data_IF_749596913920
#
_entry.id   IF_749596913920
#
_cell.length_a   1.000
_cell.length_b   1.000
_cell.length_c   1.000
_cell.angle_alpha   90.00
_cell.angle_beta   90.00
_cell.angle_gamma   90.00
#
_symmetry.space_group_name_H-M   'P 1'
#
loop_
_entity.id
_entity.type
_entity.pdbx_description
1 polymer ?
#
# COMPACT_ATOMS: atom_id res chain seq x y z
N UNK A 1 75.67 9.92 -10.66
CA UNK A 1 74.84 11.02 -10.69
C UNK A 1 73.65 10.99 -11.77
N UNK A 2 72.07 10.56 -11.82
CA UNK A 2 71.39 10.73 -12.58
C UNK A 2 69.69 10.45 -11.67
N UNK A 3 69.53 11.90 -11.55
CA UNK A 3 67.96 11.98 -10.61
C UNK A 3 66.86 11.64 -12.12
N UNK A 4 65.67 10.48 -11.18
CA UNK A 4 64.98 9.95 -12.01
C UNK A 4 63.68 11.12 -11.02
N UNK A 5 62.79 11.61 -12.03
CA UNK A 5 61.69 12.76 -11.50
C UNK A 5 60.68 11.23 -11.58
N UNK A 6 60.22 11.60 -10.15
CA UNK A 6 58.87 10.79 -9.94
C UNK A 6 57.75 11.45 -10.55
N UNK A 7 56.91 11.70 -11.80
CA UNK A 7 56.03 12.24 -11.45
C UNK A 7 54.86 11.69 -10.90
N UNK A 8 54.29 12.40 -10.16
CA UNK A 8 53.31 12.27 -8.96
C UNK A 8 51.58 12.35 -10.10
N UNK A 9 51.49 11.02 -10.74
CA UNK A 9 50.21 11.16 -11.70
C UNK A 9 48.71 10.76 -10.37
N UNK A 10 48.09 11.54 -10.37
CA UNK A 10 46.84 11.46 -9.57
C UNK A 10 46.12 10.40 -10.23
N UNK A 11 45.58 9.78 -9.80
CA UNK A 11 44.68 8.67 -10.22
C UNK A 11 43.59 9.77 -10.05
N UNK A 12 42.35 9.95 -11.20
CA UNK A 12 41.56 10.30 -11.41
C UNK A 12 40.84 9.40 -10.77
N UNK A 13 39.31 8.97 -9.97
CA UNK A 13 38.59 8.26 -10.06
C UNK A 13 37.72 8.28 -10.79
N UNK A 14 37.49 7.04 -11.43
CA UNK A 14 36.52 7.24 -12.65
C UNK A 14 34.99 7.86 -11.60
N UNK A 15 34.93 8.89 -13.01
CA UNK A 15 33.41 9.41 -12.80
C UNK A 15 32.60 8.61 -13.14
N UNK A 16 31.50 8.35 -12.34
CA UNK A 16 30.71 7.17 -11.85
C UNK A 16 29.57 7.85 -12.95
N UNK A 17 29.46 7.20 -14.01
CA UNK A 17 28.21 7.40 -15.08
C UNK A 17 27.26 7.56 -14.22
N UNK A 18 26.60 8.45 -14.17
CA UNK A 18 25.15 8.17 -13.48
C UNK A 18 24.31 7.25 -14.16
N UNK A 19 24.29 5.89 -13.77
CA UNK A 19 23.21 4.72 -14.29
C UNK A 19 21.61 5.50 -14.49
N UNK A 20 21.64 5.26 -15.99
CA UNK A 20 20.52 5.49 -16.06
C UNK A 20 19.47 5.18 -15.09
N UNK A 21 18.34 5.81 -14.63
CA UNK A 21 17.07 5.75 -13.79
C UNK A 21 16.11 6.03 -14.99
N UNK A 22 15.25 4.67 -14.79
CA UNK A 22 13.91 5.03 -15.94
C UNK A 22 12.93 5.87 -15.50
N UNK A 23 12.79 6.03 -14.08
CA UNK A 23 12.23 7.13 -13.25
C UNK A 23 12.55 8.20 -13.48
N UNK A 24 13.35 9.33 -13.77
CA UNK A 24 13.65 10.13 -14.41
C UNK A 24 13.73 10.48 -15.44
N UNK A 25 13.59 9.27 -16.60
CA UNK A 25 13.19 9.04 -18.30
C UNK A 25 11.44 9.86 -18.00
N UNK A 26 10.70 8.92 -17.20
CA UNK A 26 8.93 8.79 -17.08
C UNK A 26 8.78 8.55 -15.87
N UNK A 27 8.58 9.80 -15.01
CA UNK A 27 8.23 9.92 -13.56
C UNK A 27 6.96 8.86 -13.42
N UNK A 28 6.96 7.87 -12.37
CA UNK A 28 5.82 7.29 -11.91
C UNK A 28 4.74 8.10 -10.98
N UNK A 29 3.74 8.39 -10.92
CA UNK A 29 2.50 8.82 -10.57
C UNK A 29 2.20 8.17 -9.09
N UNK A 30 3.06 8.57 -8.44
CA UNK A 30 3.03 8.72 -6.91
C UNK A 30 1.05 8.94 -6.35
N UNK A 31 1.13 7.94 -5.53
CA UNK A 31 -0.22 8.60 -4.81
C UNK A 31 -0.25 8.16 -3.00
N UNK A 32 -0.63 8.76 -2.47
CA UNK A 32 -0.77 8.56 -1.23
C UNK A 32 -1.34 6.74 -0.40
N UNK A 33 -0.72 6.36 -0.13
CA UNK A 33 -1.13 5.04 0.50
C UNK A 33 -1.75 4.95 2.17
N UNK A 34 -2.95 4.90 1.91
CA UNK A 34 -3.64 4.94 3.14
C UNK A 34 -2.96 3.73 4.32
N UNK A 35 -2.65 2.54 4.35
CA UNK A 35 -2.31 1.42 4.57
C UNK A 35 -1.02 1.67 5.08
N UNK A 36 -0.07 2.48 4.62
CA UNK A 36 1.55 2.66 5.30
C UNK A 36 1.38 4.02 6.18
N UNK A 37 0.30 4.35 6.63
CA UNK A 37 0.32 5.82 7.87
C UNK A 37 0.68 5.13 9.24
N UNK A 38 1.38 5.45 10.02
CA UNK A 38 2.17 4.93 11.07
C UNK A 38 0.80 4.70 12.27
N UNK A 39 -0.13 5.40 12.22
CA UNK A 39 -1.00 5.22 12.58
C UNK A 39 -2.25 3.58 12.20
N UNK A 40 -2.16 3.64 10.92
CA UNK A 40 -2.33 2.28 10.23
C UNK A 40 -1.88 0.83 10.85
N UNK A 41 -0.64 1.16 10.67
CA UNK A 41 0.25 0.16 10.76
C UNK A 41 0.34 -0.08 12.07
N UNK A 42 0.18 0.66 13.57
CA UNK A 42 0.26 0.31 14.77
C UNK A 42 -1.19 -0.21 15.03
N UNK A 43 -2.32 -0.28 14.60
CA UNK A 43 -3.18 -0.80 14.47
C UNK A 43 -3.52 -2.15 14.10
N UNK A 44 -2.83 -2.25 13.24
CA UNK A 44 -2.83 -3.90 12.76
C UNK A 44 -2.04 -4.38 13.21
N UNK A 45 -0.30 -3.72 14.12
CA UNK A 45 0.37 -4.37 14.69
C UNK A 45 -0.53 -4.90 16.17
N UNK A 46 -1.36 -3.38 16.88
CA UNK A 46 -1.87 -3.92 17.95
C UNK A 46 -2.96 -4.90 17.96
N UNK A 47 -3.33 -5.39 16.86
CA UNK A 47 -4.99 -6.13 17.09
C UNK A 47 -4.21 -7.73 16.81
N UNK A 48 -3.00 -7.79 15.89
CA UNK A 48 -2.49 -8.81 15.86
C UNK A 48 -1.75 -9.37 17.34
N UNK A 49 -1.15 -8.60 18.23
CA UNK A 49 -0.60 -8.86 19.71
C UNK A 49 1.32 -8.13 19.31
N UNK A 50 1.31 -7.32 18.20
CA UNK A 50 2.52 -6.49 18.02
C UNK A 50 2.95 -5.95 18.63
N UNK A 51 4.57 -4.76 18.39
CA UNK A 51 4.97 -4.27 19.00
C UNK A 51 3.94 -3.04 19.07
N UNK A 52 4.27 -1.87 20.11
CA UNK A 52 3.32 -0.72 20.14
C UNK A 52 4.12 0.39 20.20
N UNK A 53 4.68 0.54 18.94
CA UNK A 53 5.77 1.94 18.81
C UNK A 53 4.60 3.56 18.76
N UNK A 54 5.33 4.32 19.37
CA UNK A 54 4.69 5.48 19.79
C UNK A 54 4.15 6.09 18.46
N UNK A 55 2.81 7.48 19.14
CA UNK A 55 1.89 7.70 18.08
C UNK A 55 2.24 9.08 18.05
N UNK A 56 2.87 9.87 19.30
CA UNK A 56 2.63 11.17 19.73
C UNK A 56 4.03 11.81 19.19
N UNK A 57 4.98 11.44 18.86
CA UNK A 57 6.45 11.46 18.77
C UNK A 57 7.09 10.29 18.75
N UNK A 58 7.58 10.36 16.82
CA UNK A 58 7.99 9.38 15.99
C UNK A 58 8.72 9.88 15.07
N UNK A 59 9.34 9.20 14.62
CA UNK A 59 10.42 8.60 13.40
C UNK A 59 10.28 7.81 12.39
N UNK A 60 9.44 7.99 10.96
CA UNK A 60 9.22 8.01 9.48
C UNK A 60 10.30 8.10 8.79
N UNK A 61 11.04 6.50 7.99
CA UNK A 61 11.74 6.46 7.33
C UNK A 61 10.57 5.80 5.64
N UNK A 62 10.45 6.37 4.84
CA UNK A 62 10.35 5.78 3.96
C UNK A 62 11.39 5.59 2.67
N UNK A 63 11.38 4.35 2.00
CA UNK A 63 12.20 3.81 1.01
C UNK A 63 11.62 3.73 -0.21
N UNK A 64 12.11 4.13 -1.20
CA UNK A 64 11.18 4.23 -2.49
C UNK A 64 10.40 5.44 -2.48
N UNK A 65 10.38 6.99 -1.80
CA UNK A 65 9.55 7.57 -1.81
C UNK A 65 8.89 8.44 -3.03
N UNK A 66 9.93 8.32 -3.85
CA UNK A 66 9.42 9.13 -5.15
C UNK A 66 9.16 10.41 -4.60
N UNK A 67 7.94 10.91 -5.51
CA UNK A 67 8.00 12.63 -5.51
C UNK A 67 7.34 12.99 -3.99
N UNK A 68 7.27 12.33 -2.92
CA UNK A 68 7.03 12.71 -1.42
C UNK A 68 5.50 12.39 -1.65
N UNK A 69 4.56 11.90 -2.38
CA UNK A 69 3.21 12.22 -2.06
C UNK A 69 2.69 10.95 -0.98
N UNK A 70 3.43 10.49 -0.77
CA UNK A 70 3.07 9.79 0.48
C UNK A 70 3.73 9.95 2.06
N UNK A 71 4.78 10.75 1.80
CA UNK A 71 4.94 11.21 3.00
C UNK A 71 4.77 12.29 3.45
N UNK A 72 4.35 13.40 2.21
CA UNK A 72 4.01 15.11 2.49
C UNK A 72 2.56 14.96 3.37
N UNK A 73 1.65 14.52 2.81
CA UNK A 73 0.56 14.55 3.82
C UNK A 73 1.03 14.05 5.56
N UNK A 74 1.27 13.25 5.69
CA UNK A 74 1.34 12.56 6.74
C UNK A 74 2.69 13.37 7.85
N UNK A 75 3.14 13.74 7.20
CA UNK A 75 4.37 15.10 7.73
C UNK A 75 3.54 16.12 8.10
N UNK A 76 2.76 16.73 6.98
CA UNK A 76 1.56 18.12 6.96
C UNK A 76 0.87 18.14 8.32
N UNK A 77 0.14 16.74 8.60
CA UNK A 77 -0.82 16.60 9.21
C UNK A 77 -0.26 16.10 11.27
N UNK A 78 1.09 15.46 10.82
CA UNK A 78 1.88 14.97 11.85
C UNK A 78 3.29 16.24 12.19
N UNK A 79 3.08 17.13 12.93
CA UNK A 79 3.56 18.15 12.89
C UNK A 79 4.97 17.65 14.13
N UNK A 80 4.29 16.68 15.13
CA UNK A 80 5.19 16.38 15.95
C UNK A 80 6.69 14.90 15.94
N UNK A 81 5.83 14.63 14.62
CA UNK A 81 7.28 13.45 14.33
C UNK A 81 8.11 13.94 13.08
N UNK A 82 8.67 13.27 12.84
CA UNK A 82 9.57 13.82 12.13
C UNK A 82 9.80 12.61 10.71
N UNK A 83 9.90 12.82 9.45
CA UNK A 83 10.37 12.00 8.09
C UNK A 83 11.15 12.08 7.27
N UNK A 84 12.09 11.11 7.17
CA UNK A 84 13.46 11.01 6.04
C UNK A 84 12.30 9.97 4.59
N UNK A 85 12.45 10.80 3.37
CA UNK A 85 11.96 9.76 2.00
C UNK A 85 13.90 9.58 1.77
N UNK A 86 13.69 8.41 0.84
CA UNK A 86 14.85 8.23 0.09
C UNK A 86 14.42 7.79 -1.44
N UNK A 87 14.77 7.94 -2.41
CA UNK A 87 14.85 7.57 -3.33
C UNK A 87 16.00 7.66 -4.21
N UNK A 88 16.03 6.91 -5.37
CA UNK A 88 17.37 6.84 -6.58
C UNK A 88 16.72 7.95 -7.55
N UNK A 89 15.84 8.09 -8.04
CA UNK A 89 15.14 9.29 -8.77
C UNK A 89 15.69 10.20 -8.88
N UNK A 90 16.39 11.98 -9.77
CA UNK A 90 16.76 12.72 -9.03
C UNK A 90 15.44 13.69 -9.18
N UNK A 91 15.01 13.16 -10.25
CA UNK A 91 13.93 13.93 -10.74
C UNK A 91 12.52 14.14 -9.62
N UNK A 92 12.39 12.64 -9.01
CA UNK A 92 11.60 12.58 -8.04
C UNK A 92 12.02 13.53 -6.79
N UNK A 93 13.29 13.69 -6.18
CA UNK A 93 13.39 14.00 -5.11
C UNK A 93 13.48 15.62 -5.56
N UNK A 94 13.66 16.17 -6.27
CA UNK A 94 13.34 17.43 -6.87
C UNK A 94 12.12 17.81 -6.40
N UNK A 95 11.04 17.23 -7.56
CA UNK A 95 9.62 17.79 -7.22
C UNK A 95 9.12 17.46 -5.64
N UNK A 96 9.53 16.39 -4.82
CA UNK A 96 9.33 16.42 -3.56
C UNK A 96 9.75 17.60 -2.61
N UNK A 97 10.98 17.92 -2.74
CA UNK A 97 11.59 19.23 -2.10
C UNK A 97 11.21 20.48 -3.02
N UNK A 98 10.92 21.09 -3.68
CA UNK A 98 9.81 22.04 -4.11
C UNK A 98 8.60 22.16 -3.31
N UNK A 99 7.97 20.57 -3.65
CA UNK A 99 6.57 20.50 -2.86
C UNK A 99 6.87 20.47 -1.15
N UNK A 100 7.71 20.25 -0.32
CA UNK A 100 8.01 20.72 0.96
C UNK A 100 8.40 22.08 1.36
N UNK A 101 9.15 22.97 0.53
CA UNK A 101 9.42 23.86 0.53
C UNK A 101 7.78 24.79 0.36
N UNK A 102 7.21 24.70 -0.52
CA UNK A 102 5.68 25.17 -0.83
C UNK A 102 4.88 25.21 0.27
N UNK A 103 4.99 23.47 0.92
CA UNK A 103 4.16 23.48 2.35
C UNK A 103 5.04 24.08 3.90
N UNK A 104 6.27 24.50 3.62
CA UNK A 104 6.52 25.01 4.63
C UNK A 104 6.76 23.81 5.59
N UNK A 105 6.88 22.79 5.06
CA UNK A 105 7.25 21.33 6.09
C UNK A 105 8.81 21.46 6.73
N UNK A 106 9.19 21.73 8.45
CA UNK A 106 10.34 21.65 8.84
C UNK A 106 10.27 20.61 8.95
N UNK A 107 9.87 19.09 9.16
CA UNK A 107 10.04 18.03 9.78
C UNK A 107 10.01 16.95 8.80
N UNK A 108 10.20 17.22 7.67
CA UNK A 108 10.18 16.44 6.71
C UNK A 108 11.84 16.41 5.82
N UNK A 109 12.34 15.40 5.39
CA UNK A 109 13.92 15.73 4.63
C UNK A 109 13.90 14.82 3.36
N UNK A 110 14.11 14.61 2.06
CA UNK A 110 14.37 13.93 1.67
C UNK A 110 15.82 13.81 0.48
N UNK A 111 16.30 12.93 0.56
CA UNK A 111 17.58 11.88 0.22
C UNK A 111 17.80 11.54 -0.91
N UNK A 112 18.14 12.21 -1.83
CA UNK A 112 18.72 11.85 -3.36
C UNK A 112 19.61 10.37 -2.99
N UNK A 113 19.30 9.21 -3.18
CA UNK A 113 20.20 8.19 -2.56
C UNK A 113 19.91 6.57 -3.74
N UNK A 114 20.61 5.80 -3.95
CA UNK A 114 19.93 4.31 -4.03
C UNK A 114 20.98 3.32 -2.51
N UNK A 115 19.68 2.40 -2.77
CA UNK A 115 19.59 1.87 -1.21
C UNK A 115 21.26 1.33 -1.00
N UNK A 116 22.18 1.04 -1.87
CA UNK A 116 23.73 0.41 -1.80
C UNK A 116 23.92 1.49 -0.86
N UNK A 117 24.66 2.54 -1.17
CA UNK A 117 24.89 3.77 -0.29
C UNK A 117 23.61 5.07 0.71
N UNK A 118 22.53 4.48 0.86
CA UNK A 118 21.69 5.37 1.67
C UNK A 118 22.09 5.09 3.01
N UNK A 119 22.37 4.37 3.45
CA UNK A 119 22.68 3.65 5.26
C UNK A 119 23.81 4.44 5.70
N UNK A 120 24.88 5.37 4.42
CA UNK A 120 25.93 6.62 4.77
C UNK A 120 24.76 7.96 5.09
N UNK A 121 23.97 7.91 4.66
CA UNK A 121 23.60 9.27 4.40
C UNK A 121 22.27 9.45 5.54
N UNK A 122 21.97 8.18 5.92
CA UNK A 122 20.38 8.55 6.95
C UNK A 122 21.13 8.29 8.35
N UNK A 123 20.64 9.05 9.26
CA UNK A 123 21.10 9.31 10.53
C UNK A 123 20.16 8.82 11.21
N UNK A 124 20.14 8.10 12.46
CA UNK A 124 19.59 7.72 13.29
C UNK A 124 18.85 6.42 13.07
N UNK A 125 17.79 5.94 13.98
CA UNK A 125 16.87 4.63 13.61
C UNK A 125 15.45 5.37 14.12
N UNK A 126 14.84 4.76 13.31
CA UNK A 126 12.91 4.77 13.03
C UNK A 126 12.31 4.05 14.20
N UNK A 127 11.06 4.44 14.10
CA UNK A 127 9.74 3.81 14.97
C UNK A 127 8.88 2.89 13.57
N UNK A 128 8.88 3.36 12.23
CA UNK A 128 8.48 2.76 11.45
C UNK A 128 9.91 3.06 10.21
N UNK A 129 8.98 2.33 8.96
CA UNK A 129 10.33 2.12 7.92
C UNK A 129 9.04 1.92 7.05
N UNK A 130 8.74 2.34 6.00
CA UNK A 130 8.12 1.61 4.84
C UNK A 130 8.76 1.42 3.58
N UNK A 131 8.45 0.61 2.93
CA UNK A 131 9.02 0.15 1.30
C UNK A 131 7.74 -0.23 0.46
N UNK A 132 7.01 0.57 -0.16
CA UNK A 132 5.57 0.34 -0.88
C UNK A 132 6.65 0.24 -2.52
N UNK A 133 5.68 -0.51 -3.03
CA UNK A 133 6.53 -0.57 -4.42
C UNK A 133 7.65 -0.60 -4.82
N UNK A 134 8.63 -1.39 -4.26
CA UNK A 134 9.95 -1.11 -4.22
C UNK A 134 10.58 -2.46 -4.29
N UNK A 135 10.36 -3.26 -3.56
CA UNK A 135 10.91 -4.94 -3.14
C UNK A 135 10.97 -5.64 -3.75
N UNK A 136 9.90 -6.04 -4.99
CA UNK A 136 10.04 -6.90 -6.26
C UNK A 136 10.45 -6.48 -7.90
N UNK A 137 10.87 -4.68 -7.47
CA UNK A 137 11.11 -4.28 -8.58
C UNK A 137 13.05 -4.04 -8.83
N UNK A 138 13.41 -4.06 -7.76
CA UNK A 138 14.79 -4.01 -7.73
C UNK A 138 15.68 -5.16 -7.65
N UNK A 139 17.24 -5.16 -8.08
CA UNK A 139 17.82 -6.54 -8.28
C UNK A 139 18.39 -7.32 -7.02
N UNK A 140 18.63 -8.67 -6.52
CA UNK A 140 18.98 -9.54 -5.47
C UNK A 140 20.17 -8.05 -4.97
N UNK A 141 20.96 -8.32 -4.96
CA UNK A 141 21.98 -7.17 -3.75
C UNK A 141 21.11 -5.67 -3.47
N UNK A 142 20.50 -4.98 -4.62
CA UNK A 142 19.80 -4.22 -4.00
C UNK A 142 18.69 -4.55 -2.71
N UNK A 143 17.81 -5.59 -2.85
CA UNK A 143 17.08 -6.23 -2.05
C UNK A 143 17.86 -6.62 -0.93
N UNK A 144 18.84 -6.86 -0.66
CA UNK A 144 19.37 -7.45 0.33
C UNK A 144 19.97 -6.21 1.20
N UNK A 145 20.77 -5.46 0.57
CA UNK A 145 20.84 -4.18 1.31
C UNK A 145 20.05 -3.23 1.42
N UNK A 146 18.27 -3.31 1.37
CA UNK A 146 17.08 -2.37 1.59
C UNK A 146 17.23 -3.42 2.67
N UNK A 147 16.88 -4.63 2.73
CA UNK A 147 16.64 -5.17 4.19
C UNK A 147 17.48 -5.45 5.30
N UNK A 148 19.03 -5.28 4.83
CA UNK A 148 19.90 -4.75 6.27
C UNK A 148 19.81 -3.28 6.49
N UNK A 149 19.63 -2.27 5.74
CA UNK A 149 19.33 -1.07 5.85
C UNK A 149 18.50 -0.95 6.83
N UNK A 150 17.06 -1.51 6.44
CA UNK A 150 16.04 -1.67 7.53
C UNK A 150 16.65 -2.61 8.86
N UNK A 151 16.76 -3.48 8.59
CA UNK A 151 17.34 -3.93 10.18
C UNK A 151 18.00 -3.24 10.98
N UNK A 152 19.02 -2.47 10.48
CA UNK A 152 20.17 -1.54 11.21
C UNK A 152 19.28 -0.29 11.50
N UNK A 153 18.64 0.49 10.77
CA UNK A 153 17.67 1.48 11.06
C UNK A 153 16.49 1.08 11.87
N UNK A 154 15.80 0.41 11.55
CA UNK A 154 14.69 -0.04 12.57
C UNK A 154 14.96 0.09 13.98
N UNK A 155 14.00 0.73 14.63
CA UNK A 155 14.06 0.63 16.65
C UNK A 155 13.75 -0.72 16.80
N UNK A 156 14.02 -1.20 18.02
CA UNK A 156 13.62 -1.92 18.83
C UNK A 156 11.89 -1.54 19.04
N UNK A 157 10.80 -2.75 18.58
CA UNK A 157 10.25 -2.23 18.85
C UNK A 157 9.15 -2.06 17.99
N UNK A 158 10.12 -1.17 16.90
CA UNK A 158 9.74 -0.57 15.91
C UNK A 158 9.11 -1.53 14.57
N UNK A 159 8.19 -0.70 13.62
CA UNK A 159 7.68 -1.52 12.44
C UNK A 159 8.26 -1.05 11.19
N UNK A 160 8.33 -2.09 10.00
CA UNK A 160 8.87 -2.17 9.06
C UNK A 160 7.70 -2.68 7.73
N UNK A 161 7.05 -1.93 7.26
CA UNK A 161 5.85 -1.99 6.72
C UNK A 161 6.76 -2.27 4.62
N UNK A 162 6.56 -3.33 4.65
CA UNK A 162 7.41 -4.11 3.08
C UNK A 162 6.37 -4.29 2.07
N UNK A 163 5.64 -4.21 0.62
CA UNK A 163 5.10 -4.66 -0.02
C UNK A 163 5.99 -5.73 -1.09
N UNK A 164 5.78 -7.19 -1.42
CA UNK A 164 6.12 -7.15 -2.26
C UNK A 164 5.07 -8.54 -3.37
N UNK A 165 5.45 -8.53 -4.82
CA UNK A 165 4.61 -9.31 -5.59
C UNK A 165 4.38 -10.79 -5.55
N UNK A 166 3.55 -11.30 -5.41
CA UNK A 166 2.94 -12.83 -4.40
C UNK A 166 3.53 -13.80 -6.27
N UNK A 167 3.95 -14.84 -6.04
CA UNK A 167 4.33 -15.56 -6.95
C UNK A 167 2.43 -16.09 -7.67
N UNK A 168 1.32 -16.52 -6.86
CA UNK A 168 0.19 -17.44 -7.80
C UNK A 168 -0.27 -16.22 -9.01
N UNK A 169 -0.29 -14.71 -8.58
CA UNK A 169 -0.77 -14.09 -9.14
C UNK A 169 0.23 -13.52 -9.94
N UNK A 170 1.53 -13.11 -9.66
CA UNK A 170 2.16 -12.48 -10.73
C UNK A 170 2.57 -13.95 -11.58
N UNK A 171 2.38 -14.93 -11.25
CA UNK A 171 3.11 -16.43 -12.59
C UNK A 171 2.30 -16.06 -13.96
N UNK A 172 0.98 -15.39 -13.73
CA UNK A 172 -0.09 -14.95 -14.85
C UNK A 172 0.55 -13.72 -15.36
N UNK A 173 0.12 -12.80 -14.36
CA UNK A 173 0.41 -11.50 -14.63
C UNK A 173 2.03 -11.07 -15.54
N UNK A 174 3.10 -12.10 -14.91
CA UNK A 174 4.12 -11.97 -15.43
C UNK A 174 4.57 -12.70 -16.97
N UNK A 175 3.76 -13.41 -17.61
CA UNK A 175 3.46 -14.22 -19.24
C UNK A 175 3.23 -12.99 -19.38
N UNK A 176 1.71 -12.27 -19.19
CA UNK A 176 1.51 -11.14 -19.95
C UNK A 176 2.75 -9.99 -20.32
N UNK A 177 3.17 -9.68 -19.07
CA UNK A 177 4.52 -8.75 -19.01
C UNK A 177 6.17 -9.03 -20.20
N UNK A 178 6.40 -10.82 -20.02
CA UNK A 178 7.08 -11.37 -21.15
C UNK A 178 6.61 -11.28 -22.16
N UNK A 179 5.34 -11.65 -22.76
CA UNK A 179 5.14 -11.02 -23.83
C UNK A 179 5.29 -9.56 -24.35
N UNK A 180 4.60 -8.38 -23.80
CA UNK A 180 4.72 -7.07 -23.50
C UNK A 180 6.52 -7.29 -23.79
N UNK A 181 7.20 -7.41 -23.11
CA UNK A 181 8.73 -7.15 -23.52
C UNK A 181 9.17 -7.43 -24.44
N UNK A 182 8.59 -8.74 -25.02
CA UNK A 182 9.43 -9.16 -25.84
C UNK A 182 8.56 -8.63 -27.50
N UNK A 183 7.42 -8.09 -27.30
CA UNK A 183 6.59 -7.15 -28.37
C UNK A 183 6.95 -6.07 -29.11
N UNK A 184 8.09 -5.73 -27.24
CA UNK A 184 8.18 -3.62 -27.43
C UNK A 184 9.66 -3.62 -27.35
N UNK A 185 10.80 -5.02 -27.41
CA UNK A 185 12.36 -4.81 -27.48
C UNK A 185 13.05 -4.04 -28.02
N UNK A 186 12.39 -3.36 -29.31
CA UNK A 186 13.17 -2.63 -30.72
C UNK A 186 12.59 -1.10 -30.13
N UNK A 187 11.96 -1.13 -29.48
CA UNK A 187 11.91 0.65 -28.57
C UNK A 187 12.63 0.93 -27.96
N UNK A 188 13.01 1.92 -28.21
CA UNK A 188 14.12 2.62 -27.12
C UNK A 188 13.11 3.56 -26.25
N UNK A 189 12.76 4.59 -26.51
CA UNK A 189 11.66 5.54 -25.59
C UNK A 189 11.07 4.27 -24.89
N UNK A 190 10.97 4.73 -23.22
CA UNK A 190 10.06 4.08 -22.33
C UNK A 190 8.96 4.97 -22.77
N UNK A 191 8.20 5.85 -22.88
CA UNK A 191 7.19 5.92 -22.96
C UNK A 191 6.67 5.44 -24.74
N UNK A 192 7.06 5.80 -25.61
CA UNK A 192 6.62 5.05 -27.04
C UNK A 192 6.21 3.69 -26.76
N UNK A 193 7.19 3.11 -25.54
CA UNK A 193 7.05 1.32 -25.28
C UNK A 193 5.84 0.97 -24.76
N UNK A 194 5.39 1.97 -23.67
CA UNK A 194 4.56 1.65 -22.68
C UNK A 194 3.65 2.00 -23.58
N UNK A 195 3.03 2.97 -24.80
CA UNK A 195 2.09 3.03 -25.48
C UNK A 195 1.77 2.36 -26.38
N UNK A 196 3.00 1.38 -27.62
CA UNK A 196 2.98 0.48 -28.23
C UNK A 196 2.65 -0.98 -27.63
N UNK A 197 3.27 -1.12 -26.14
CA UNK A 197 2.40 -1.91 -25.24
C UNK A 197 0.92 -2.27 -24.66
N UNK A 198 0.19 -1.12 -24.95
CA UNK A 198 -1.56 -0.88 -24.57
C UNK A 198 -1.52 -0.71 -25.88
N UNK A 199 -1.06 -0.62 -27.43
CA UNK A 199 -1.73 -1.12 -28.61
C UNK A 199 -1.95 -2.08 -28.95
N UNK A 200 -0.80 -3.17 -28.25
CA UNK A 200 -0.38 -4.73 -28.62
C UNK A 200 -1.43 -5.74 -27.43
N UNK A 201 -1.75 -5.06 -26.23
CA UNK A 201 -2.84 -5.62 -25.99
C UNK A 201 -4.20 -5.00 -25.88
N UNK A 202 -4.47 -4.24 -26.61
CA UNK A 202 -5.76 -3.91 -27.03
C UNK A 202 -6.26 -5.02 -28.54
N UNK A 203 -5.13 -5.34 -29.20
CA UNK A 203 -5.18 -6.19 -30.24
C UNK A 203 -5.10 -7.04 -29.77
N UNK A 204 -4.65 -7.80 -28.58
CA UNK A 204 -4.73 -9.26 -28.02
C UNK A 204 -6.32 -9.27 -27.75
N UNK A 205 -6.79 -8.16 -26.64
CA UNK A 205 -8.29 -8.13 -26.46
C UNK A 205 -9.25 -8.53 -27.44
N UNK A 206 -9.18 -7.75 -28.78
CA UNK A 206 -10.06 -7.91 -29.69
C UNK A 206 -10.31 -8.55 -30.16
N UNK A 207 -8.99 -9.62 -29.94
CA UNK A 207 -8.50 -11.44 -30.78
C UNK A 207 -9.19 -12.38 -30.31
N UNK A 208 -9.79 -11.40 -28.90
CA UNK A 208 -10.00 -13.06 -27.99
C UNK A 208 -11.24 -13.13 -28.17
N UNK A 209 -11.48 -14.36 -28.76
CA UNK A 209 -12.87 -14.98 -29.17
C UNK A 209 -13.44 -14.95 -27.38
N UNK A 210 -14.52 -14.17 -26.73
CA UNK A 210 -14.35 -14.78 -25.35
C UNK A 210 -15.48 -15.57 -25.56
N UNK A 211 -15.06 -16.97 -25.60
CA UNK A 211 -15.89 -18.12 -25.88
C UNK A 211 -15.91 -18.58 -23.92
N UNK A 212 -16.56 -19.72 -23.51
CA UNK A 212 -16.72 -20.37 -22.55
C UNK A 212 -15.08 -20.92 -21.72
N UNK A 213 -14.06 -20.80 -22.47
CA UNK A 213 -12.67 -21.17 -22.03
C UNK A 213 -12.32 -19.77 -20.68
N UNK A 214 -12.11 -20.89 -19.76
CA UNK A 214 -11.48 -19.73 -18.62
C UNK A 214 -10.17 -18.79 -18.59
N UNK A 215 -9.24 -19.86 -19.57
CA UNK A 215 -8.02 -19.15 -20.11
C UNK A 215 -8.24 -17.91 -20.65
N UNK A 216 -9.48 -18.04 -21.76
CA UNK A 216 -9.88 -16.80 -22.30
C UNK A 216 -10.13 -15.47 -21.71
N UNK A 217 -10.56 -15.66 -20.76
CA UNK A 217 -11.80 -14.91 -19.50
C UNK A 217 -10.54 -14.35 -18.82
N UNK A 218 -9.18 -15.15 -18.32
CA UNK A 218 -8.11 -14.70 -17.35
C UNK A 218 -7.10 -13.67 -18.44
N UNK A 219 -6.90 -14.09 -19.50
CA UNK A 219 -6.01 -13.66 -20.53
C UNK A 219 -6.80 -11.99 -20.70
N UNK A 220 -8.01 -12.33 -21.61
CA UNK A 220 -8.73 -11.04 -21.40
C UNK A 220 -8.78 -9.87 -20.23
N UNK A 221 -8.65 -10.13 -18.89
CA UNK A 221 -8.66 -9.45 -18.15
C UNK A 221 -7.77 -9.06 -17.45
N UNK A 222 -6.41 -9.71 -17.98
CA UNK A 222 -5.28 -9.29 -17.40
C UNK A 222 -4.59 -8.22 -18.53
N UNK A 223 -4.91 -8.30 -19.92
CA UNK A 223 -4.82 -7.10 -20.93
C UNK A 223 -5.55 -6.33 -20.84
N UNK A 224 -6.70 -6.53 -20.43
CA UNK A 224 -7.50 -5.15 -20.41
C UNK A 224 -7.06 -4.03 -19.37
N UNK A 225 -6.82 -4.70 -17.77
CA UNK A 225 -5.84 -4.60 -17.44
C UNK A 225 -4.78 -3.32 -17.79
N UNK A 226 -3.84 -3.60 -18.79
CA UNK A 226 -3.01 -2.57 -19.24
C UNK A 226 -3.63 -1.80 -20.19
N UNK A 227 -4.75 -1.99 -21.20
CA UNK A 227 -5.06 -0.85 -21.20
C UNK A 227 -5.57 0.26 -20.48
N UNK A 228 -6.41 -0.32 -19.69
CA UNK A 228 -6.79 0.61 -18.81
C UNK A 228 -5.69 1.25 -18.23
N UNK A 229 -4.89 1.31 -17.32
CA UNK A 229 -4.08 1.50 -16.92
C UNK A 229 -3.01 2.58 -17.28
N UNK A 230 -2.99 3.84 -16.41
CA UNK A 230 -2.11 5.50 -16.98
C UNK A 230 -0.81 4.38 -17.94
N UNK A 231 0.10 5.16 -18.52
CA UNK A 231 1.08 5.14 -19.26
C UNK A 231 2.36 4.55 -18.86
N UNK A 232 2.57 5.32 -17.51
CA UNK A 232 3.48 5.27 -16.02
C UNK A 232 3.46 3.85 -16.04
N UNK A 233 2.36 3.68 -15.29
CA UNK A 233 2.04 2.27 -14.81
C UNK A 233 2.52 0.98 -15.95
N UNK A 234 1.88 1.14 -17.20
CA UNK A 234 2.50 -0.13 -17.97
C UNK A 234 3.68 0.06 -17.67
N UNK A 235 4.72 0.98 -18.36
CA UNK A 235 5.99 1.42 -18.20
C UNK A 235 6.69 0.92 -16.89
N UNK A 236 6.06 0.85 -15.69
CA UNK A 236 7.22 0.86 -14.44
C UNK A 236 6.73 -1.17 -14.08
N UNK A 237 5.24 -1.21 -14.53
CA UNK A 237 4.78 -2.51 -14.09
C UNK A 237 5.18 -3.24 -14.96
N UNK A 238 4.70 -3.29 -15.98
CA UNK A 238 5.00 -4.48 -17.34
C UNK A 238 5.95 -4.93 -18.06
N UNK A 239 7.05 -3.30 -17.97
CA UNK A 239 8.00 -3.12 -18.92
C UNK A 239 9.46 -2.78 -18.25
N UNK A 240 9.35 -2.69 -17.20
CA UNK A 240 10.89 -2.62 -15.91
C UNK A 240 11.51 -3.88 -16.09
N UNK A 241 13.04 -3.62 -16.35
CA UNK A 241 13.61 -5.07 -16.11
C UNK A 241 13.43 -5.97 -15.22
N UNK A 242 13.42 -5.74 -13.70
CA UNK A 242 13.39 -6.85 -12.83
C UNK A 242 12.12 -6.26 -12.18
N UNK A 243 11.81 -7.76 -11.96
CA UNK A 243 10.53 -8.11 -11.59
C UNK A 243 10.43 -9.59 -10.53
N UNK A 244 10.42 -9.78 -9.54
CA UNK A 244 10.20 -10.91 -8.44
C UNK A 244 9.46 -10.96 -7.35
N UNK A 245 8.31 -11.96 -8.36
CA UNK A 245 7.62 -12.39 -7.43
C UNK A 245 8.01 -13.79 -6.16
N UNK A 246 7.28 -13.42 -5.52
CA UNK A 246 7.47 -14.70 -4.02
C UNK A 246 6.56 -15.57 -3.59
N UNK A 247 6.95 -16.86 -3.37
CA UNK A 247 5.70 -17.74 -2.50
C UNK A 247 5.83 -16.81 -1.05
N UNK A 248 4.53 -16.60 -0.33
CA UNK A 248 4.22 -16.17 1.29
C UNK A 248 6.06 -16.87 2.15
N UNK A 249 5.92 -18.08 2.23
CA UNK A 249 7.01 -18.55 2.72
C UNK A 249 8.13 -18.97 2.23
N UNK A 250 8.36 -18.09 1.12
CA UNK A 250 9.77 -17.75 0.69
C UNK A 250 10.24 -16.42 1.56
N UNK A 251 9.44 -15.51 1.46
CA UNK A 251 9.64 -14.15 1.66
C UNK A 251 9.87 -14.03 3.57
N UNK A 252 8.85 -14.40 3.78
CA UNK A 252 8.85 -14.65 5.62
C UNK A 252 10.48 -15.56 6.10
N UNK A 253 10.43 -16.49 4.99
CA UNK A 253 11.74 -17.15 5.38
C UNK A 253 13.04 -16.28 5.21
N UNK A 254 13.18 -15.37 4.22
CA UNK A 254 13.98 -14.53 3.77
C UNK A 254 13.77 -13.29 5.32
N UNK A 255 12.59 -12.82 5.15
CA UNK A 255 12.74 -11.98 6.49
C UNK A 255 13.39 -12.27 7.70
N UNK A 256 13.61 -13.89 8.15
CA UNK A 256 13.38 -14.26 8.84
C UNK A 256 14.96 -14.36 9.47
N UNK A 257 16.09 -14.88 7.94
CA UNK A 257 17.28 -14.72 8.11
C UNK A 257 18.06 -13.25 8.35
N UNK A 258 17.14 -12.90 7.60
CA UNK A 258 17.53 -11.09 8.30
C UNK A 258 17.07 -10.43 9.88
N UNK A 259 17.06 -11.25 10.26
CA UNK A 259 16.72 -10.88 11.55
C UNK A 259 15.20 -10.24 11.86
N UNK A 260 14.15 -10.23 11.48
CA UNK A 260 12.44 -10.17 11.19
C UNK A 260 11.80 -11.03 11.37
N UNK A 261 10.57 -10.69 12.34
CA UNK A 261 9.42 -11.34 12.32
C UNK A 261 8.61 -10.67 11.76
N UNK A 262 7.27 -11.72 11.25
CA UNK A 262 6.17 -10.78 10.65
C UNK A 262 5.17 -10.71 12.12
N UNK A 263 4.10 -9.92 11.99
CA UNK A 263 3.35 -9.77 12.61
C UNK A 263 2.24 -9.59 12.15
N UNK A 264 1.74 -8.78 11.30
CA UNK A 264 0.02 -8.96 10.60
C UNK A 264 0.52 -8.29 9.05
N UNK A 265 -0.49 -8.27 7.88
CA UNK A 265 -0.50 -7.66 7.02
C UNK A 265 -1.51 -6.26 7.03
N UNK A 266 -0.74 -5.14 6.50
CA UNK A 266 -1.59 -3.61 6.56
C UNK A 266 -2.05 -3.92 5.70
N UNK A 267 -2.99 -4.32 4.48
CA UNK A 267 -4.03 -4.40 3.87
C UNK A 267 -4.68 -5.66 4.22
N UNK A 268 -5.79 -5.39 4.72
CA UNK A 268 -6.87 -6.73 5.21
C UNK A 268 -7.60 -7.42 3.94
N UNK A 269 -8.13 -5.99 2.90
CA UNK A 269 -9.04 -6.10 1.84
C UNK A 269 -8.42 -6.45 0.70
N UNK A 270 -7.20 -6.54 0.34
CA UNK A 270 -6.34 -6.41 -0.74
C UNK A 270 -7.51 -7.84 -1.63
N UNK A 271 -8.28 -7.68 -2.66
CA UNK A 271 -9.00 -8.32 -3.80
C UNK A 271 -8.43 -9.69 -3.96
N UNK A 272 -7.92 -9.98 -3.45
CA UNK A 272 -7.75 -11.51 -3.52
C UNK A 272 -9.00 -12.30 -3.35
N UNK A 273 -9.27 -12.69 -4.42
CA UNK A 273 -10.88 -13.67 -4.23
C UNK A 273 -11.49 -13.77 -3.20
N UNK A 274 -12.95 -14.14 -3.13
CA UNK A 274 -13.32 -14.22 -1.86
C UNK A 274 -13.09 -15.58 -1.29
N UNK A 275 -12.18 -16.25 -0.48
CA UNK A 275 -11.99 -17.04 0.08
C UNK A 275 -12.87 -17.66 0.80
N UNK A 276 -13.35 -18.73 0.89
CA UNK A 276 -14.19 -19.36 1.51
C UNK A 276 -14.03 -19.38 3.14
N UNK A 277 -15.24 -18.81 4.12
CA UNK A 277 -14.86 -19.28 5.45
C UNK A 277 -14.28 -20.39 5.82
N UNK A 278 -14.74 -21.29 5.70
CA UNK A 278 -14.66 -22.74 5.91
C UNK A 278 -13.67 -23.03 5.08
N UNK A 279 -12.50 -22.63 4.01
CA UNK A 279 -11.07 -23.13 3.34
C UNK A 279 -10.28 -23.07 4.40
N UNK A 280 -9.80 -22.44 5.44
CA UNK A 280 -9.17 -22.71 6.99
C UNK A 280 -9.34 -23.41 7.45
N UNK A 281 -10.62 -23.63 7.89
CA UNK A 281 -10.71 -25.42 8.60
C UNK A 281 -10.33 -26.57 7.98
N UNK A 282 -11.15 -26.19 6.49
CA UNK A 282 -11.17 -27.58 5.90
C UNK A 282 -9.33 -28.05 5.39
N UNK A 283 -8.38 -26.98 5.09
CA UNK A 283 -6.95 -27.18 4.45
C UNK A 283 -6.72 -27.80 5.87
N UNK A 284 -7.05 -26.94 7.13
CA UNK A 284 -6.41 -27.94 8.56
C UNK A 284 -6.89 -29.41 8.83
N UNK A 285 -7.80 -29.55 8.67
CA UNK A 285 -8.47 -31.09 8.60
C UNK A 285 -7.63 -32.20 7.80
N UNK A 286 -7.13 -31.55 6.48
CA UNK A 286 -6.20 -32.29 5.35
C UNK A 286 -5.25 -32.14 5.79
N UNK A 287 -4.77 -31.69 7.01
CA UNK A 287 -3.38 -32.13 7.66
C UNK A 287 -2.10 -30.46 6.54
N UNK A 288 -2.86 -29.64 6.07
CA UNK A 288 -1.90 -29.03 4.94
C UNK A 288 -1.80 -27.58 6.55
N UNK A 289 -1.15 -27.61 6.54
CA UNK A 289 -0.67 -26.57 7.97
C UNK A 289 0.75 -25.75 7.93
N UNK A 290 1.36 -24.72 8.73
CA UNK A 290 1.99 -23.72 8.92
C UNK A 290 2.69 -23.21 7.17
N UNK A 291 3.61 -22.94 6.49
CA UNK A 291 3.55 -22.23 5.81
C UNK A 291 3.37 -22.82 4.02
N UNK A 292 3.48 -24.27 4.34
CA UNK A 292 2.51 -24.96 2.99
C UNK A 292 0.89 -24.41 3.02
N UNK A 293 0.69 -24.28 4.59
CA UNK A 293 -1.32 -23.44 4.31
C UNK A 293 -1.02 -22.36 4.08
N UNK A 294 -0.37 -21.61 4.29
CA UNK A 294 -0.55 -20.02 3.55
C UNK A 294 -0.26 -20.05 1.89
N UNK A 295 0.33 -20.59 1.97
CA UNK A 295 1.09 -20.70 0.18
C UNK A 295 0.23 -21.08 -0.37
N UNK A 296 -0.66 -22.30 -0.12
CA UNK A 296 -2.18 -22.70 -0.35
C UNK A 296 -2.87 -22.35 -0.91
N UNK A 297 -3.75 -21.21 0.60
CA UNK A 297 -4.61 -20.57 0.99
C UNK A 297 -4.14 -19.08 -0.50
N UNK A 298 -2.81 -18.65 -0.72
CA UNK A 298 -2.20 -17.49 -1.89
C UNK A 298 -2.97 -18.02 -3.12
N UNK A 299 -2.82 -19.64 -3.16
CA UNK A 299 -2.82 -20.26 -4.55
C UNK A 299 -4.26 -20.06 -5.04
N UNK A 300 -4.91 -20.68 -4.08
CA UNK A 300 -6.63 -20.62 -4.36
C UNK A 300 -7.14 -19.09 -4.53
N UNK A 301 -6.56 -18.47 -3.79
CA UNK A 301 -7.09 -16.52 -3.96
C UNK A 301 -6.77 -15.86 -4.91
N UNK A 302 -5.85 -16.45 -6.22
CA UNK A 302 -4.84 -15.99 -6.61
C UNK A 302 -4.19 -14.54 -6.03
N UNK A 303 -3.67 -14.26 -4.98
CA UNK A 303 -2.89 -13.46 -4.23
C UNK A 303 -1.79 -12.80 -5.46
N UNK A 304 -1.79 -11.61 -5.46
CA UNK A 304 -0.89 -10.77 -5.98
C UNK A 304 -0.29 -10.17 -5.47
N UNK A 305 -0.29 -9.61 -4.41
CA UNK A 305 0.61 -8.83 -3.60
C UNK A 305 -0.17 -8.97 -1.87
N UNK A 306 1.38 -8.85 -1.19
CA UNK A 306 1.40 -8.79 0.27
C UNK A 306 1.77 -7.83 1.14
N UNK A 307 1.65 -7.38 2.09
CA UNK A 307 1.20 -5.92 2.60
C UNK A 307 1.93 -6.08 3.60
N UNK A 308 3.19 -7.06 4.31
CA UNK A 308 4.09 -7.32 5.56
C UNK A 308 3.98 -6.42 6.43
N UNK A 309 3.72 -6.35 8.00
CA UNK A 309 4.31 -5.87 8.93
C UNK A 309 5.50 -6.29 9.71
N UNK A 310 6.51 -6.10 9.89
CA UNK A 310 7.80 -6.73 9.97
C UNK A 310 8.18 -5.97 11.84
N UNK A 311 8.77 -6.85 12.51
CA UNK A 311 9.31 -6.07 13.42
C UNK A 311 10.53 -7.18 13.92
N UNK A 312 11.69 -6.41 14.75
CA UNK A 312 13.07 -6.88 14.67
C UNK A 312 13.05 -8.44 15.52
N UNK A 313 13.25 -9.12 15.28
CA UNK A 313 13.42 -10.57 16.30
C UNK A 313 14.71 -10.24 16.84
N UNK A 314 14.53 -11.32 18.05
CA UNK A 314 13.07 -11.92 18.66
C UNK A 314 12.44 -10.83 19.53
N UNK A 315 10.76 -11.62 19.25
CA UNK A 315 10.04 -10.93 19.79
C UNK A 315 8.87 -11.73 19.94
N UNK A 316 8.01 -11.46 21.47
CA UNK A 316 7.06 -11.93 22.12
C UNK A 316 5.58 -11.05 21.62
N UNK A 317 4.82 -11.51 21.45
CA UNK A 317 3.51 -11.54 20.53
C UNK A 317 2.81 -11.27 22.09
N UNK A 318 2.28 -10.06 22.20
CA UNK A 318 1.65 -9.91 23.70
C UNK A 318 0.18 -9.67 23.17
N UNK A 319 -1.19 -10.49 24.18
CA UNK A 319 -2.66 -10.69 23.79
C UNK A 319 -2.95 -9.25 24.18
N UNK A 320 -3.78 -8.79 22.88
CA UNK A 320 -4.71 -7.34 23.36
C UNK A 320 -5.68 -7.39 24.36
N UNK A 321 -5.44 -6.86 25.63
CA UNK A 321 -6.16 -6.50 26.40
C UNK A 321 -7.78 -5.80 26.12
N UNK A 322 -8.65 -5.87 26.85
CA UNK A 322 -10.20 -5.72 26.36
C UNK A 322 -9.79 -3.87 26.89
N UNK A 323 -8.94 -3.29 27.40
CA UNK A 323 -9.00 -1.83 28.00
C UNK A 323 -7.98 -1.57 26.90
N UNK A 324 -7.04 -2.11 25.90
CA UNK A 324 -6.36 -1.66 25.37
C UNK A 324 -7.29 -1.33 23.82
N UNK A 325 -8.03 -2.43 23.62
CA UNK A 325 -9.32 -2.24 22.58
C UNK A 325 -10.09 -1.43 23.00
N UNK A 326 -10.96 -1.05 24.45
CA UNK A 326 -11.58 0.06 24.44
C UNK A 326 -11.26 1.24 24.32
N UNK A 327 -9.74 1.54 24.52
CA UNK A 327 -9.20 2.50 24.09
C UNK A 327 -8.97 3.26 22.27
N UNK A 328 -9.12 2.46 21.81
CA UNK A 328 -9.60 2.79 20.07
C UNK A 328 -10.36 3.63 20.06
N UNK A 329 -10.34 4.19 18.64
CA UNK A 329 -11.61 4.88 18.23
C UNK A 329 -12.21 4.22 16.97
N UNK A 330 -13.34 4.06 16.92
CA UNK A 330 -14.44 3.60 15.82
C UNK A 330 -14.86 4.59 15.08
N UNK A 331 -14.76 4.16 13.67
CA UNK A 331 -15.46 5.42 12.61
C UNK A 331 -16.41 4.56 11.91
N UNK A 332 -17.10 5.03 11.56
CA UNK A 332 -17.76 4.31 10.13
C UNK A 332 -18.49 5.66 9.35
N UNK A 333 -18.43 4.97 8.13
CA UNK A 333 -19.55 5.79 7.10
C UNK A 333 -20.37 5.25 6.40
N UNK A 334 -20.28 4.12 7.27
CA UNK A 334 -22.04 3.06 6.92
C UNK A 334 -23.34 3.52 7.03
N UNK A 335 -24.08 3.51 5.82
CA UNK A 335 -25.22 4.36 5.97
C UNK A 335 -26.31 3.51 6.33
N UNK A 336 -27.58 3.59 6.69
CA UNK A 336 -28.83 2.72 6.73
C UNK A 336 -29.15 2.72 5.45
N UNK A 337 -29.31 1.44 4.95
CA UNK A 337 -30.43 1.29 4.22
C UNK A 337 -31.59 0.06 4.65
N UNK A 338 -32.87 0.66 3.45
CA UNK A 338 -34.05 0.13 3.73
C UNK A 338 -33.70 -1.40 3.30
N UNK A 339 -33.92 -2.30 4.77
CA UNK A 339 -34.24 -3.84 4.70
C UNK A 339 -35.79 -4.09 5.18
N UNK A 340 -36.26 -5.22 4.06
CA UNK A 340 -37.62 -6.01 4.19
C UNK A 340 -37.64 -6.43 5.31
N UNK A 341 -36.30 -6.44 6.35
CA UNK A 341 -36.92 -7.52 7.33
C UNK A 341 -36.43 -6.43 8.57
N UNK A 342 -37.50 -6.73 9.68
CA UNK A 342 -37.28 -5.98 10.74
C UNK A 342 -36.73 -5.99 12.16
N UNK A 343 -36.27 -7.56 11.83
CA UNK A 343 -35.03 -7.73 13.00
C UNK A 343 -33.81 -7.16 12.90
N UNK A 344 -32.97 -6.77 11.82
CA UNK A 344 -31.88 -6.72 11.03
C UNK A 344 -32.16 -5.13 10.70
N UNK A 345 -30.89 -4.58 10.90
CA UNK A 345 -30.75 -3.74 10.06
C UNK A 345 -29.72 -3.60 9.16
N UNK A 346 -30.17 -3.48 7.34
CA UNK A 346 -28.99 -3.12 6.74
C UNK A 346 -28.30 -2.08 6.65
N UNK A 347 -26.96 -2.05 6.27
CA UNK A 347 -26.38 -0.91 6.20
C UNK A 347 -25.63 -0.83 4.76
N UNK A 348 -24.97 0.40 3.89
CA UNK A 348 -24.67 0.20 3.01
C UNK A 348 -23.16 0.87 2.78
N UNK A 349 -21.97 0.95 2.51
CA UNK A 349 -20.70 1.43 2.24
C UNK A 349 -20.85 2.25 0.99
N UNK A 350 -19.72 3.67 1.02
CA UNK A 350 -20.08 4.31 0.14
C UNK A 350 -20.03 3.57 -1.20
N UNK A 351 -18.85 2.08 -1.56
CA UNK A 351 -18.53 1.40 -2.45
C UNK A 351 -19.48 0.56 -2.86
N UNK A 352 -21.17 0.65 -2.66
CA UNK A 352 -21.83 0.15 -2.98
C UNK A 352 -21.88 -1.61 -1.91
N UNK A 353 -20.94 -1.82 -1.34
CA UNK A 353 -21.23 -3.09 -0.79
C UNK A 353 -22.47 -2.65 0.49
N UNK A 354 -23.04 -4.18 0.75
CA UNK A 354 -23.91 -4.01 1.59
C UNK A 354 -23.72 -4.99 2.97
N UNK A 355 -23.62 -4.35 4.34
CA UNK A 355 -23.58 -5.58 5.29
C UNK A 355 -24.89 -5.37 6.17
N UNK A 356 -25.16 -6.39 6.90
CA UNK A 356 -26.55 -6.85 7.53
C UNK A 356 -25.36 -6.66 8.67
N UNK A 357 -26.59 -6.46 9.98
CA UNK A 357 -25.67 -5.77 11.35
C UNK A 357 -26.79 -6.44 12.18
N UNK A 358 -26.88 -7.58 13.09
CA UNK A 358 -27.73 -8.58 13.29
C UNK A 358 -28.13 -8.02 15.07
N UNK A 359 -26.52 -7.86 15.36
CA UNK A 359 -26.77 -7.04 16.80
C UNK A 359 -27.15 -5.88 17.24
N UNK A 360 -28.16 -6.13 17.86
CA UNK A 360 -28.58 -4.28 18.12
C UNK A 360 -27.89 -3.03 18.81
N UNK A 361 -26.70 -3.78 19.45
CA UNK A 361 -26.14 -3.12 20.21
C UNK A 361 -25.13 -2.45 18.27
N UNK A 362 -24.72 -3.06 18.24
CA UNK A 362 -23.71 -3.01 16.93
C UNK A 362 -24.65 -2.06 15.61
N UNK A 363 -25.89 -2.19 15.61
CA UNK A 363 -26.56 -1.24 14.07
C UNK A 363 -26.97 -0.33 15.26
N UNK A 364 -26.90 -0.31 16.53
CA UNK A 364 -27.63 1.21 17.07
C UNK A 364 -25.92 2.33 17.37
N UNK A 365 -24.70 1.23 17.16
CA UNK A 365 -23.61 1.81 17.07
C UNK A 365 -23.15 2.83 15.96
N UNK A 366 -23.56 1.92 14.69
CA UNK A 366 -23.01 2.37 13.48
C UNK A 366 -24.07 3.70 12.88
N UNK A 367 -25.35 3.71 13.50
CA UNK A 367 -26.56 4.66 13.17
C UNK A 367 -25.60 5.83 14.17
N UNK A 368 -25.12 5.71 15.10
CA UNK A 368 -24.64 6.92 15.57
C UNK A 368 -23.78 7.55 15.49
N UNK A 369 -22.34 6.41 14.73
CA UNK A 369 -21.21 6.84 13.95
C UNK A 369 -21.18 7.67 12.94
N UNK A 370 -22.00 6.91 12.41
CA UNK A 370 -22.74 7.26 10.45
C UNK A 370 -22.12 9.22 10.56
N UNK A 371 -22.82 9.73 10.88
CA UNK A 371 -23.58 11.57 10.86
C UNK A 371 -21.84 12.18 11.79
N UNK A 372 -20.84 11.42 12.17
CA UNK A 372 -19.94 12.04 12.77
C UNK A 372 -18.42 11.80 11.93
N UNK A 373 -19.00 10.76 10.75
CA UNK A 373 -17.75 10.57 9.80
C UNK A 373 -17.19 12.14 9.64
N UNK A 374 -15.71 12.12 9.15
CA UNK A 374 -14.45 10.81 9.79
C UNK A 374 -14.43 11.05 11.27
N UNK A 375 -14.58 11.75 12.13
CA UNK A 375 -14.49 11.34 13.36
C UNK A 375 -14.94 10.11 13.90
N UNK A 376 -14.31 9.80 14.73
CA UNK A 376 -14.03 8.56 15.58
C UNK A 376 -14.97 8.47 16.90
N UNK A 377 -15.31 8.05 18.17
CA UNK A 377 -15.44 7.42 19.17
C UNK A 377 -15.23 6.44 19.53
N UNK A 378 -14.64 6.96 21.27
CA UNK A 378 -13.43 5.52 21.78
C UNK A 378 -15.10 3.96 21.61
N UNK A 379 -13.95 3.07 21.31
CA UNK A 379 -14.69 1.82 21.75
C UNK A 379 -15.66 2.00 23.24
N UNK A 380 -15.04 2.33 24.10
CA UNK A 380 -15.13 2.17 25.57
C UNK A 380 -16.11 2.93 26.00
N UNK A 381 -16.28 4.32 24.83
CA UNK A 381 -17.17 4.84 25.13
C UNK A 381 -18.96 4.92 24.28
N UNK A 382 -18.48 3.99 23.00
CA UNK A 382 -19.34 3.91 22.54
C UNK A 382 -20.40 2.56 23.13
N UNK A 383 -19.57 1.27 23.43
CA UNK A 383 -20.21 0.32 24.02
C UNK A 383 -20.17 -0.11 25.48
N UNK A 384 -21.09 -0.55 25.85
CA UNK A 384 -21.15 -0.77 27.66
C UNK A 384 -20.41 -1.69 27.88
N UNK A 385 -20.69 -3.45 26.58
CA UNK A 385 -19.58 -4.17 27.18
C UNK A 385 -18.56 -4.45 26.02
N UNK A 386 -17.70 -4.16 26.05
CA UNK A 386 -17.09 -4.40 25.14
C UNK A 386 -16.27 -5.43 24.98
N UNK A 387 -16.66 -6.66 25.57
CA UNK A 387 -15.93 -7.53 25.91
C UNK A 387 -17.04 -8.49 24.33
N UNK A 388 -18.37 -8.23 24.30
CA UNK A 388 -19.31 -8.84 23.58
C UNK A 388 -19.10 -8.36 22.16
N UNK A 389 -18.82 -7.41 22.02
CA UNK A 389 -18.94 -6.64 20.54
C UNK A 389 -17.62 -6.87 19.70
N UNK A 390 -16.75 -7.18 20.70
CA UNK A 390 -14.68 -6.98 20.35
C UNK A 390 -14.66 -7.94 18.86
N UNK A 391 -15.30 -9.15 18.63
CA UNK A 391 -14.60 -9.91 17.70
C UNK A 391 -15.89 -9.64 16.21
N UNK A 392 -16.80 -9.30 16.57
CA UNK A 392 -17.66 -8.43 15.25
C UNK A 392 -17.04 -6.96 15.07
N UNK A 393 -16.50 -6.35 15.76
CA UNK A 393 -15.84 -5.36 15.19
C UNK A 393 -14.60 -5.60 14.96
N UNK A 394 -13.66 -6.38 15.09
CA UNK A 394 -12.59 -6.96 14.47
C UNK A 394 -12.65 -7.45 13.17
N UNK A 395 -14.14 -8.18 12.73
CA UNK A 395 -14.36 -8.42 11.50
C UNK A 395 -15.18 -7.62 10.90
N UNK A 396 -15.40 -6.48 11.17
CA UNK A 396 -16.41 -5.60 10.04
C UNK A 396 -14.78 -4.77 10.01
N UNK A 397 -13.92 -4.45 10.83
CA UNK A 397 -12.67 -3.84 10.72
C UNK A 397 -12.30 -4.98 9.40
N UNK A 398 -11.64 -5.54 9.54
CA UNK A 398 -10.67 -6.75 8.74
C UNK A 398 -11.81 -6.43 7.38
N UNK A 399 -13.05 -6.36 6.84
CA UNK A 399 -13.89 -6.44 5.74
C UNK A 399 -13.72 -5.19 5.63
N UNK A 400 -13.42 -3.91 5.48
CA UNK A 400 -13.18 -2.72 5.75
C UNK A 400 -14.54 -1.79 5.87
N UNK A 401 -15.28 -2.52 6.72
CA UNK A 401 -16.51 -1.81 6.74
C UNK A 401 -16.88 -0.68 8.14
N UNK A 402 -15.81 -0.81 9.00
CA UNK A 402 -15.56 0.23 9.96
C UNK A 402 -13.97 0.70 9.68
N UNK A 403 -13.42 1.55 10.24
CA UNK A 403 -12.29 2.26 10.58
C UNK A 403 -11.75 2.02 12.00
N UNK A 404 -11.46 1.38 12.88
CA UNK A 404 -10.03 1.23 14.04
C UNK A 404 -8.91 1.96 13.65
N UNK A 405 -9.27 2.87 14.88
CA UNK A 405 -7.77 4.12 14.78
C UNK A 405 -7.34 3.68 15.97
N UNK A 406 -5.61 4.04 17.20
CA UNK A 406 -5.02 4.62 17.83
C UNK A 406 -5.30 6.11 18.14
N UNK A 407 -5.39 7.03 17.57
CA UNK A 407 -5.34 8.38 17.37
C UNK A 407 -6.88 8.85 16.79
N UNK A 408 -7.64 9.97 17.47
CA UNK A 408 -8.31 10.81 16.63
C UNK A 408 -7.92 11.58 15.70
N UNK A 409 -8.02 11.24 14.87
CA UNK A 409 -8.15 12.80 13.34
C UNK A 409 -8.07 14.29 14.60
N UNK A 410 -6.60 14.64 14.08
CA UNK A 410 -6.90 16.53 14.81
C UNK A 410 -7.98 16.97 14.03
N UNK A 411 -8.51 18.04 14.81
CA UNK A 411 -9.36 18.74 14.25
C UNK A 411 -8.71 19.93 13.85
N UNK A 412 -8.01 20.04 12.75
CA UNK A 412 -7.30 21.54 12.19
C UNK A 412 -8.68 22.33 11.38
N UNK A 413 -8.77 22.83 12.31
CA UNK A 413 -9.91 23.73 11.53
C UNK A 413 -9.48 25.06 11.24
N UNK A 414 -7.74 24.85 10.65
CA UNK A 414 -7.58 26.11 9.94
C UNK A 414 -7.19 24.94 8.63
N UNK A 415 -7.18 24.06 8.80
CA UNK A 415 -7.15 23.00 7.46
C UNK A 415 -7.96 22.69 6.48
N UNK A 416 -8.87 23.34 6.76
CA UNK A 416 -9.75 23.22 5.61
C UNK A 416 -9.66 24.13 4.33
N UNK A 417 -8.83 25.24 4.53
CA UNK A 417 -8.57 26.06 4.14
C UNK A 417 -7.07 26.24 3.41
N UNK A 418 -6.43 25.91 4.20
CA UNK A 418 -4.87 25.50 4.01
C UNK A 418 -4.74 24.18 2.79
N UNK A 419 -6.04 23.06 3.23
CA UNK A 419 -6.21 21.97 2.17
C UNK A 419 -6.79 22.31 1.02
N UNK A 420 -7.46 22.87 0.66
CA UNK A 420 -8.02 23.96 -0.41
C UNK A 420 -6.98 25.00 -0.96
N UNK A 421 -6.02 25.26 -0.29
CA UNK A 421 -5.17 26.11 -1.17
C UNK A 421 -4.01 25.34 -2.04
N UNK A 422 -4.40 24.20 -0.93
CA UNK A 422 -3.05 22.92 -1.47
C UNK A 422 -3.78 22.28 -2.35
N UNK A 423 -4.77 21.68 -2.74
CA UNK A 423 -5.47 21.44 -3.40
C UNK A 423 -5.39 22.08 -5.18
N UNK A 424 -5.70 23.34 -4.71
CA UNK A 424 -5.86 24.39 -5.92
C UNK A 424 -4.45 24.31 -6.30
N UNK A 425 -3.14 24.23 -5.57
CA UNK A 425 -1.54 24.30 -5.87
C UNK A 425 -1.25 23.08 -6.72
N UNK A 426 -1.84 21.89 -6.43
CA UNK A 426 -1.05 20.82 -6.47
C UNK A 426 -2.19 19.65 -7.79
N UNK A 427 -3.40 20.27 -8.03
CA UNK A 427 -4.48 19.34 -8.94
C UNK A 427 -4.97 18.21 -8.18
N UNK A 428 -5.34 18.30 -6.79
CA UNK A 428 -6.37 17.83 -6.53
C UNK A 428 -5.51 16.23 -5.61
N UNK A 429 -4.27 16.25 -5.36
CA UNK A 429 -3.30 15.17 -4.53
C UNK A 429 -3.21 15.49 -3.24
N UNK A 430 -3.52 16.38 -2.06
CA UNK A 430 -3.90 16.22 -0.98
C UNK A 430 -4.37 15.38 -0.10
N UNK A 431 -4.88 13.76 -0.72
CA UNK A 431 -5.97 13.27 0.08
C UNK A 431 -5.64 12.69 1.76
N UNK A 432 -5.85 13.54 2.49
CA UNK A 432 -5.60 12.27 4.42
C UNK A 432 -5.92 11.29 3.79
N UNK A 433 -4.98 10.70 4.89
CA UNK A 433 -5.06 9.17 5.24
C UNK A 433 -6.73 8.83 6.00
N UNK A 434 -7.50 9.74 6.03
CA UNK A 434 -8.96 9.85 6.35
C UNK A 434 -10.04 10.49 5.62
N UNK A 435 -9.91 11.03 4.64
CA UNK A 435 -10.47 11.78 3.30
C UNK A 435 -10.87 10.53 2.53
N UNK A 436 -11.86 9.95 2.65
CA UNK A 436 -12.46 9.64 1.54
C UNK A 436 -12.68 10.15 0.16
N UNK A 437 -12.90 9.49 -0.89
CA UNK A 437 -14.00 10.26 -2.18
C UNK A 437 -14.34 10.84 -2.35
N UNK A 438 -15.73 11.12 -1.17
CA UNK A 438 -16.52 12.04 -1.79
C UNK A 438 -15.99 13.72 -1.58
N UNK A 439 -14.52 14.05 -1.06
CA UNK A 439 -14.16 15.31 -0.67
C UNK A 439 -13.15 15.74 -2.07
N UNK A 440 -13.56 14.94 -3.13
CA UNK A 440 -12.36 15.37 -4.43
C UNK A 440 -13.81 15.38 -5.27
N UNK A 441 -13.44 16.93 -5.95
CA UNK A 441 -14.40 17.47 -6.62
C UNK A 441 -14.42 16.44 -8.32
N UNK A 442 -15.43 16.31 -8.68
CA UNK A 442 -15.97 15.42 -9.86
C UNK A 442 -15.33 15.71 -11.11
N UNK A 443 -14.64 16.58 -11.28
CA UNK A 443 -13.65 17.16 -12.37
C UNK A 443 -12.10 16.35 -11.92
N UNK A 444 -11.83 15.95 -11.30
CA UNK A 444 -11.11 15.04 -10.92
C UNK A 444 -10.80 13.10 -11.26
N UNK A 445 -12.54 12.95 -10.96
CA UNK A 445 -12.33 11.40 -10.56
C UNK A 445 -11.57 10.70 -12.27
N UNK A 446 -11.62 11.39 -13.36
CA UNK A 446 -10.92 11.11 -14.93
C UNK A 446 -9.32 10.41 -14.47
N UNK A 447 -8.47 10.81 -13.34
CA UNK A 447 -7.09 10.64 -13.41
C UNK A 447 -6.97 9.64 -11.81
N UNK A 448 -7.97 9.45 -10.94
CA UNK A 448 -7.81 8.54 -10.37
C UNK A 448 -7.75 6.83 -10.51
N UNK A 449 -6.61 6.11 -11.03
CA UNK A 449 -6.30 4.70 -11.31
C UNK A 449 -6.78 4.33 -9.97
N UNK A 450 -7.06 3.88 -9.52
CA UNK A 450 -7.38 2.93 -8.04
C UNK A 450 -9.26 3.01 -7.72
N UNK A 451 -9.83 3.70 -9.01
CA UNK A 451 -11.52 3.89 -8.36
C UNK A 451 -11.86 1.87 -9.03
N UNK A 452 -12.24 1.13 -7.85
CA UNK A 452 -13.27 -0.08 -8.77
C UNK A 452 -14.19 0.56 -9.14
N UNK A 453 -14.34 0.44 -9.82
CA UNK A 453 -15.79 0.10 -10.97
C UNK A 453 -16.23 -0.74 -10.90
N UNK A 454 -16.88 -1.20 -10.07
CA UNK A 454 -18.20 -2.50 -10.51
C UNK A 454 -18.56 -1.88 -11.92
N UNK A 455 -18.53 -3.27 -12.62
CA UNK A 455 -19.57 -2.92 -13.91
C UNK A 455 -20.66 -2.72 -13.35
N UNK A 456 -21.18 -1.68 -13.58
CA UNK A 456 -23.06 -1.53 -14.26
C UNK A 456 -23.47 -2.58 -14.65
N UNK A 457 -24.09 -3.34 -14.24
CA UNK A 457 -24.96 -3.95 -15.80
C UNK A 457 -25.92 -3.00 -16.62
N UNK A 458 -25.39 -2.74 -17.87
CA UNK A 458 -26.38 -2.01 -18.13
C UNK A 458 -27.66 -3.00 -18.94
N UNK A 459 -28.86 -2.83 -17.97
CA UNK A 459 -29.55 -3.42 -18.17
C UNK A 459 -30.36 -3.03 -19.70
N UNK A 460 -29.92 -3.36 -20.30
CA UNK A 460 -30.96 -3.68 -21.83
C UNK A 460 -32.15 -3.70 -21.55
N UNK A 461 -32.84 -2.34 -22.11
CA UNK A 461 -34.14 -2.67 -22.25
C UNK A 461 -34.58 -3.16 -23.62
N UNK A 462 -35.09 -4.03 -23.84
CA UNK A 462 -35.90 -4.74 -25.28
C UNK A 462 -37.17 -3.79 -24.91
N UNK A 463 -37.59 -2.51 -25.60
CA UNK A 463 -38.83 -2.28 -26.19
C UNK A 463 -39.39 -2.83 -27.32
N UNK A 464 -40.13 -2.97 -27.67
CA UNK A 464 -41.26 -3.79 -28.09
C UNK A 464 -41.44 -4.45 -29.50
#
# INVERSE_FOLDING_TARGET
MMNANIANGSLQEPECKSAFNPYDELPYKSLPIEWTAPERLAVASLLHGGPRPPLDTYRVLELGCGDGSNLLPLAYYRRNATFVGVDGARSQIEIADSRKAALGLPNIEFIHADFLTAAKQISGQFNYIIAHGVFSWVPKDVRDALLSLCAERLRDGGLLYLNYNTRPGWNVRGMVREFLLAQTAEISSLLDRAQAAQDVAAKVVASLTIGEHPYSQLLSNEFKFVCENHVSYVAHEFLAIDNHAYWRSEFLGLAERCGFQHVADADFNYPSGKIPEDLGPRLRADGIMGRGFEDTVDLLSYRQLHTPILTKSPWTRQPLTIEEFANLFIASCLSPCDSSDTEHQMFQHPSGYQVEAKEEVIWAALNRLQPRWPRGVRIGDAFLDVTHVIDDLRILHRNGLIELRCIEPSECGECSESLNRLEARWGGYVTTPYHTRESVPSEFEADCIYTRTCPQEETQQCGP
#
